data_IF_368093892365
#
_entry.id   IF_368093892365
#
_cell.length_a   1.000
_cell.length_b   1.000
_cell.length_c   1.000
_cell.angle_alpha   90.00
_cell.angle_beta   90.00
_cell.angle_gamma   90.00
#
_symmetry.space_group_name_H-M   'P 1'
#
loop_
_entity.id
_entity.type
_entity.pdbx_description
1 polymer ?
#
# COMPACT_ATOMS: atom_id res chain seq x y z
N UNK A 1 5.15 -8.95 24.97
CA UNK A 1 4.34 -8.82 23.49
C UNK A 1 3.68 -7.75 23.03
N UNK A 2 4.27 -6.74 22.31
CA UNK A 2 3.31 -5.67 21.71
C UNK A 2 2.53 -6.07 21.13
N UNK A 3 1.05 -5.90 20.80
CA UNK A 3 0.37 -6.84 19.54
C UNK A 3 0.39 -5.50 18.28
N UNK A 4 0.51 -5.87 17.25
CA UNK A 4 1.07 -5.00 16.36
C UNK A 4 -0.70 -4.41 15.68
N UNK A 5 -0.82 -3.02 15.78
CA UNK A 5 -2.53 -2.92 15.58
C UNK A 5 -2.90 -3.25 14.19
N UNK A 6 -3.69 -3.97 14.24
CA UNK A 6 -4.22 -4.44 12.67
C UNK A 6 -5.49 -3.94 12.29
N UNK A 7 -5.66 -3.44 10.89
CA UNK A 7 -6.16 -2.45 10.30
C UNK A 7 -6.78 -3.60 9.62
N UNK A 8 -8.45 -3.95 9.83
CA UNK A 8 -9.44 -5.21 9.31
C UNK A 8 -10.43 -4.59 8.24
N UNK A 9 -10.15 -5.07 6.90
CA UNK A 9 -11.46 -4.96 6.39
C UNK A 9 -12.42 -6.28 6.00
N UNK A 10 -13.17 -5.41 5.31
CA UNK A 10 -14.68 -6.74 4.97
C UNK A 10 -15.46 -6.71 3.71
N UNK A 11 -15.37 -7.76 3.32
CA UNK A 11 -16.29 -7.74 1.88
C UNK A 11 -17.58 -7.86 2.41
N UNK A 12 -18.02 -7.63 0.98
CA UNK A 12 -19.86 -7.06 1.20
C UNK A 12 -20.29 -8.29 1.79
N UNK A 13 -19.98 -9.62 1.75
CA UNK A 13 -20.70 -10.87 1.96
C UNK A 13 -20.79 -10.89 3.27
N UNK A 14 -19.51 -10.00 4.42
CA UNK A 14 -19.25 -10.77 5.74
C UNK A 14 -18.55 -11.94 5.74
N UNK A 15 -17.64 -12.34 4.66
CA UNK A 15 -17.18 -13.59 4.77
C UNK A 15 -16.50 -13.77 4.40
N UNK A 16 -15.36 -12.77 3.83
CA UNK A 16 -13.72 -12.41 3.42
C UNK A 16 -13.26 -11.50 4.43
N UNK A 17 -12.48 -11.85 5.08
CA UNK A 17 -11.34 -10.36 6.28
C UNK A 17 -10.46 -10.69 5.73
N UNK A 18 -9.60 -9.19 5.10
CA UNK A 18 -8.29 -8.72 4.99
C UNK A 18 -7.66 -8.24 5.94
N UNK A 19 -6.63 -8.58 6.92
CA UNK A 19 -6.01 -7.75 7.63
C UNK A 19 -4.68 -6.68 7.07
N UNK A 20 -4.35 -5.81 7.50
CA UNK A 20 -3.20 -4.61 7.28
C UNK A 20 -2.44 -4.50 8.29
N UNK A 21 -0.81 -4.41 8.92
CA UNK A 21 -0.66 -4.04 10.21
C UNK A 21 -0.29 -2.39 9.67
N UNK A 22 0.22 -1.49 10.42
CA UNK A 22 0.51 0.01 10.44
C UNK A 22 1.28 0.30 9.57
N UNK A 23 2.53 -0.66 9.16
CA UNK A 23 3.28 -0.18 8.12
C UNK A 23 2.60 -0.78 6.78
N UNK A 24 1.60 -2.03 6.82
CA UNK A 24 1.28 -2.62 5.41
C UNK A 24 2.44 -3.62 4.96
N UNK A 25 3.04 -4.18 5.70
CA UNK A 25 3.94 -4.97 5.26
C UNK A 25 3.77 -6.60 5.31
N UNK A 26 3.09 -6.52 6.63
CA UNK A 26 2.00 -7.49 7.16
C UNK A 26 0.76 -7.76 6.31
N UNK A 27 0.61 -9.16 5.75
CA UNK A 27 -1.02 -9.38 5.30
C UNK A 27 -1.84 -10.42 6.63
N UNK A 28 -2.73 -10.39 6.53
CA UNK A 28 -3.83 -11.51 6.94
C UNK A 28 -5.10 -11.58 6.51
N UNK A 29 -5.21 -13.06 5.93
CA UNK A 29 -6.53 -13.57 5.29
C UNK A 29 -7.59 -14.36 6.32
N UNK A 30 -8.44 -14.28 6.22
CA UNK A 30 -9.96 -15.13 6.74
C UNK A 30 -10.82 -15.65 6.17
N UNK A 31 -10.94 -16.89 5.94
CA UNK A 31 -12.42 -16.70 5.12
C UNK A 31 -13.47 -17.81 6.05
N UNK A 32 -14.39 -16.94 6.17
CA UNK A 32 -15.28 -17.46 7.31
C UNK A 32 -16.62 -18.03 7.17
N UNK A 33 -16.66 -18.77 7.78
CA UNK A 33 -17.73 -20.22 7.09
C UNK A 33 -19.17 -19.70 6.57
N UNK A 34 -19.36 -20.47 5.24
CA UNK A 34 -20.33 -19.54 4.38
C UNK A 34 -18.94 -19.08 2.83
N UNK A 35 -18.43 -19.09 3.15
CA UNK A 35 -17.36 -18.37 1.70
C UNK A 35 -17.82 -18.76 0.41
N UNK A 36 -17.64 -19.90 0.71
CA UNK A 36 -17.29 -21.10 -0.61
C UNK A 36 -19.02 -20.82 -1.50
N UNK A 37 -20.17 -20.26 -0.49
CA UNK A 37 -21.65 -20.42 -0.85
C UNK A 37 -22.40 -19.42 -1.23
N UNK A 38 -21.75 -18.02 -0.43
CA UNK A 38 -21.74 -16.69 -0.98
C UNK A 38 -20.85 -16.16 -1.32
N UNK A 39 -19.57 -16.28 -1.95
CA UNK A 39 -18.62 -15.38 -2.68
C UNK A 39 -19.81 -14.42 -3.70
N UNK A 40 -19.39 -13.02 -3.39
CA UNK A 40 -20.58 -11.89 -4.03
C UNK A 40 -20.07 -11.79 -5.45
N UNK A 41 -21.07 -11.52 -6.40
CA UNK A 41 -21.23 -11.66 -7.63
C UNK A 41 -19.83 -10.99 -7.86
N UNK A 42 -18.58 -12.03 -8.84
CA UNK A 42 -17.49 -11.73 -8.78
C UNK A 42 -16.64 -12.85 -8.28
N UNK A 43 -16.81 -13.59 -7.36
CA UNK A 43 -16.33 -14.82 -6.88
C UNK A 43 -15.29 -14.32 -5.77
N UNK A 44 -14.97 -15.26 -4.76
CA UNK A 44 -13.78 -15.05 -3.82
C UNK A 44 -12.88 -13.79 -4.18
N UNK A 45 -12.15 -14.17 -5.91
CA UNK A 45 -10.99 -13.02 -6.05
C UNK A 45 -11.73 -11.97 -6.20
N UNK A 46 -13.22 -11.44 -5.97
CA UNK A 46 -13.74 -10.11 -5.68
C UNK A 46 -13.70 -9.50 -4.47
N UNK A 47 -14.15 -10.72 -3.79
CA UNK A 47 -14.45 -10.28 -2.52
C UNK A 47 -13.55 -10.19 -1.81
N UNK A 48 -11.89 -10.95 -1.80
CA UNK A 48 -10.39 -10.43 -1.37
C UNK A 48 -10.38 -8.96 -1.91
N UNK A 49 -10.26 -8.84 -3.01
CA UNK A 49 -9.84 -7.15 -3.34
C UNK A 49 -10.91 -6.18 -2.56
N UNK A 50 -12.54 -6.81 -2.31
CA UNK A 50 -13.27 -5.60 -1.59
C UNK A 50 -12.70 -5.67 -0.30
N UNK A 51 -12.09 -6.73 0.64
CA UNK A 51 -11.97 -6.37 1.68
C UNK A 51 -10.71 -5.81 1.94
N UNK A 52 -9.91 -6.31 0.87
CA UNK A 52 -8.61 -5.75 1.17
C UNK A 52 -8.58 -3.89 0.55
N UNK A 53 -9.11 -2.88 -0.27
CA UNK A 53 -9.61 -2.15 -0.32
C UNK A 53 -10.31 -0.94 1.04
N UNK A 54 -10.93 -1.73 1.70
CA UNK A 54 -11.35 -1.55 2.32
C UNK A 54 -10.45 -1.46 4.02
N UNK A 55 -9.76 -2.66 4.19
CA UNK A 55 -8.72 -2.56 5.39
C UNK A 55 -7.81 -1.26 4.86
N UNK A 56 -7.10 -1.19 3.64
CA UNK A 56 -6.17 0.21 2.97
C UNK A 56 -7.07 1.08 3.67
N UNK A 57 -8.43 1.89 3.49
CA UNK A 57 -8.95 2.67 3.90
C UNK A 57 -9.29 2.71 5.13
N UNK A 58 -9.34 2.21 6.23
CA UNK A 58 -9.29 2.04 7.51
C UNK A 58 -7.55 1.88 7.96
N UNK A 59 -6.80 1.43 7.55
CA UNK A 59 -5.12 2.06 7.68
C UNK A 59 -5.12 3.01 7.15
N UNK A 60 -5.46 3.93 6.35
CA UNK A 60 -5.05 5.52 5.77
C UNK A 60 -6.04 6.09 6.63
N UNK A 61 -6.79 6.07 7.43
CA UNK A 61 -7.81 6.93 8.04
C UNK A 61 -6.89 6.44 9.38
N UNK A 62 -6.46 5.72 9.85
CA UNK A 62 -5.75 5.42 11.18
C UNK A 62 -4.69 6.44 10.96
N UNK A 63 -4.26 6.11 10.20
CA UNK A 63 -2.55 6.98 9.85
C UNK A 63 -2.62 8.38 9.87
N UNK A 64 -3.81 9.08 8.51
CA UNK A 64 -4.33 10.13 9.34
C UNK A 64 -4.75 10.67 10.42
N UNK A 65 -5.27 10.35 11.12
CA UNK A 65 -6.21 10.57 12.66
C UNK A 65 -4.50 10.68 13.65
N UNK A 66 -3.63 9.90 13.52
CA UNK A 66 -2.06 9.53 14.01
C UNK A 66 -1.64 10.97 13.84
N UNK A 67 -1.27 11.29 12.40
CA UNK A 67 -0.73 12.75 12.31
C UNK A 67 -1.31 13.80 13.39
N UNK A 68 0.21 14.51 13.72
CA UNK A 68 -0.23 15.70 14.75
C UNK A 68 -0.82 16.75 13.74
N UNK A 69 -1.64 16.91 13.79
CA UNK A 69 -2.23 18.87 12.93
C UNK A 69 -0.56 19.72 12.62
N UNK A 70 -0.28 19.73 11.72
CA UNK A 70 1.19 21.00 11.59
C UNK A 70 0.85 22.24 12.75
N UNK A 71 1.67 22.09 14.51
CA UNK A 71 1.54 23.69 14.45
C UNK A 71 2.22 24.55 14.41
N UNK A 72 2.34 24.29 12.84
CA UNK A 72 3.03 25.65 12.27
C UNK A 72 2.03 27.38 12.65
N UNK A 73 2.25 27.88 13.58
CA UNK A 73 2.30 29.29 14.22
C UNK A 73 2.43 30.06 12.59
N UNK A 74 1.86 30.64 11.77
CA UNK A 74 2.29 31.63 11.12
C UNK A 74 3.54 32.70 11.27
N UNK A 75 3.91 33.27 12.46
CA UNK A 75 4.99 34.02 12.20
C UNK A 75 6.39 33.43 12.48
N UNK A 76 6.19 32.16 12.35
CA UNK A 76 7.66 31.71 12.67
C UNK A 76 8.28 31.29 11.23
N UNK A 77 7.39 31.14 10.46
CA UNK A 77 7.86 30.80 8.79
C UNK A 77 8.25 32.83 8.22
N UNK A 78 7.91 33.62 8.65
CA UNK A 78 8.18 34.90 7.96
C UNK A 78 9.63 35.11 8.30
N UNK A 79 10.01 34.20 9.66
CA UNK A 79 11.80 34.56 9.78
C UNK A 79 12.49 33.40 9.54
N UNK A 80 12.08 32.47 8.66
CA UNK A 80 13.10 31.50 8.67
C UNK A 80 13.91 32.11 7.55
N UNK A 81 15.26 32.14 7.76
CA UNK A 81 16.18 32.67 6.61
C UNK A 81 16.80 31.69 6.13
N UNK A 82 16.58 31.14 5.41
CA UNK A 82 17.15 30.17 3.82
C UNK A 82 18.98 30.57 4.03
N UNK A 83 19.70 30.17 4.17
CA UNK A 83 20.99 29.93 3.06
C UNK A 83 20.80 29.66 1.78
N UNK A 84 21.60 30.56 0.90
CA UNK A 84 21.68 30.03 -0.31
C UNK A 84 21.89 28.56 -1.40
N UNK A 85 23.00 27.99 0.08
CA UNK A 85 22.54 26.61 -0.54
C UNK A 85 21.50 25.99 -0.20
N UNK A 86 20.92 26.67 0.86
CA UNK A 86 19.41 25.66 1.04
C UNK A 86 18.27 26.33 0.26
N UNK A 87 18.42 26.99 -0.13
CA UNK A 87 17.71 27.75 -1.59
C UNK A 87 17.67 27.24 -2.44
N UNK A 88 19.15 26.91 -3.02
CA UNK A 88 19.09 26.24 -4.64
C UNK A 88 18.58 24.70 -4.31
N UNK A 89 18.94 23.76 -3.28
CA UNK A 89 18.48 22.69 -3.23
C UNK A 89 17.33 22.11 -3.24
N UNK A 90 16.19 23.12 -2.46
CA UNK A 90 14.61 23.22 -1.98
C UNK A 90 14.58 23.66 -4.10
N UNK A 91 14.40 24.65 -4.55
CA UNK A 91 14.62 24.34 -5.79
C UNK A 91 14.13 23.57 -7.06
N UNK A 92 16.03 22.80 -6.48
CA UNK A 92 16.12 21.45 -7.54
C UNK A 92 15.06 20.40 -6.83
N UNK A 93 14.78 20.19 -5.65
CA UNK A 93 13.87 19.30 -5.30
C UNK A 93 12.39 19.26 -5.74
N UNK A 94 12.26 20.41 -5.39
CA UNK A 94 11.38 21.06 -6.21
C UNK A 94 10.83 20.88 -7.79
N UNK A 95 11.90 21.17 -9.01
CA UNK A 95 12.17 20.88 -10.25
C UNK A 95 11.83 19.44 -9.89
N UNK A 96 12.51 18.88 -9.25
CA UNK A 96 12.51 17.00 -9.50
C UNK A 96 10.93 16.53 -9.47
N UNK A 97 10.21 17.22 -8.67
CA UNK A 97 9.31 16.58 -7.94
C UNK A 97 8.45 16.18 -9.41
N UNK A 98 8.37 17.50 -10.45
CA UNK A 98 7.59 16.79 -11.75
C UNK A 98 7.89 15.76 -12.22
N UNK A 99 9.27 15.35 -12.03
CA UNK A 99 10.18 14.09 -13.14
C UNK A 99 9.44 12.95 -12.08
N UNK A 100 9.27 13.03 -10.48
CA UNK A 100 9.44 11.64 -9.42
C UNK A 100 7.97 11.59 -10.13
N UNK A 101 7.03 12.93 -9.93
CA UNK A 101 5.68 12.36 -10.30
C UNK A 101 5.31 11.78 -11.98
N UNK A 102 6.15 12.21 -12.80
CA UNK A 102 5.73 11.07 -14.03
C UNK A 102 6.33 10.18 -13.71
N UNK A 103 7.25 9.85 -13.11
CA UNK A 103 8.43 8.26 -13.48
C UNK A 103 7.64 7.23 -12.41
N UNK A 104 6.66 8.03 -11.47
CA UNK A 104 6.00 7.14 -10.57
C UNK A 104 4.39 6.74 -11.36
N UNK A 105 4.14 7.79 -12.28
CA UNK A 105 2.86 7.53 -13.22
C UNK A 105 3.10 6.23 -13.92
N UNK A 106 4.05 6.22 -14.94
CA UNK A 106 4.99 5.60 -15.80
C UNK A 106 4.89 3.68 -14.90
N UNK A 107 5.62 3.63 -13.89
CA UNK A 107 5.94 2.66 -13.63
C UNK A 107 4.40 2.26 -12.83
N UNK A 108 3.34 2.91 -12.70
CA UNK A 108 1.80 2.71 -11.90
C UNK A 108 1.41 2.55 -13.39
N UNK A 109 1.28 2.79 -14.82
CA UNK A 109 0.37 2.62 -16.21
C UNK A 109 0.62 0.95 -16.26
N UNK A 110 1.82 0.30 -16.28
CA UNK A 110 2.21 -0.79 -16.39
C UNK A 110 1.43 -1.69 -15.26
N UNK A 111 0.19 -2.68 -15.98
CA UNK A 111 0.36 -3.70 -15.16
C UNK A 111 1.05 -4.92 -14.22
N UNK A 112 1.15 -5.19 -12.91
CA UNK A 112 2.09 -5.98 -13.04
C UNK A 112 1.54 -7.32 -12.33
N UNK A 113 2.13 -8.43 -12.78
CA UNK A 113 1.38 -9.43 -12.01
C UNK A 113 2.28 -10.78 -10.86
N UNK A 114 2.26 -11.21 -9.92
CA UNK A 114 3.02 -11.68 -8.84
C UNK A 114 1.76 -12.80 -8.67
N UNK A 115 2.39 -14.36 -8.71
CA UNK A 115 2.11 -15.86 -9.01
C UNK A 115 2.67 -15.76 -7.47
N UNK A 116 1.98 -16.66 -6.32
CA UNK A 116 2.70 -17.15 -4.92
C UNK A 116 1.21 -18.38 -4.86
N UNK A 117 1.83 -19.81 -4.46
CA UNK A 117 1.26 -20.87 -4.07
C UNK A 117 -0.28 -20.76 -5.03
N UNK A 118 -0.23 -20.67 -6.27
CA UNK A 118 -1.77 -20.99 -6.68
C UNK A 118 -2.57 -19.87 -6.82
N UNK A 119 -2.29 -18.43 -6.71
CA UNK A 119 -2.61 -17.43 -6.45
C UNK A 119 -2.50 -16.33 -7.20
N UNK A 120 -2.95 -15.88 -8.30
CA UNK A 120 -2.12 -14.76 -9.10
C UNK A 120 -2.84 -13.44 -8.55
N UNK A 121 -2.11 -12.62 -8.54
CA UNK A 121 -3.04 -11.14 -8.13
C UNK A 121 -1.83 -10.41 -9.18
N UNK A 122 -3.20 -9.41 -9.68
CA UNK A 122 -2.99 -8.46 -11.02
C UNK A 122 -2.96 -7.43 -10.00
N UNK A 123 -1.66 -6.30 -10.40
CA UNK A 123 -1.82 -4.77 -9.24
C UNK A 123 -1.72 -3.85 -10.59
N UNK A 124 -2.23 -2.83 -10.91
CA UNK A 124 -2.25 -1.91 -11.79
C UNK A 124 -2.65 -0.51 -11.33
N UNK A 125 -2.18 0.32 -11.75
CA UNK A 125 -2.70 2.14 -10.95
C UNK A 125 -1.80 1.59 -9.67
N UNK A 126 -0.80 1.19 -9.16
CA UNK A 126 -0.75 1.33 -7.38
C UNK A 126 -1.59 0.68 -6.81
N UNK A 127 -2.63 -0.40 -7.32
CA UNK A 127 -3.36 -0.94 -6.69
C UNK A 127 -3.64 -2.56 -6.83
N UNK A 128 -4.05 -3.55 -6.35
CA UNK A 128 -4.17 -4.60 -6.07
C UNK A 128 -5.89 -4.51 -7.37
N UNK A 129 -5.92 -5.08 -8.49
CA UNK A 129 -6.71 -4.88 -9.46
C UNK A 129 -7.90 -6.40 -9.20
N UNK A 130 -7.08 -7.36 -9.41
CA UNK A 130 -7.67 -8.85 -10.05
C UNK A 130 -6.95 -9.44 -8.59
N UNK A 131 -7.41 -10.44 -8.03
CA UNK A 131 -6.90 -11.49 -7.84
C UNK A 131 -7.53 -13.19 -8.20
N UNK A 132 -6.81 -14.43 -8.87
CA UNK A 132 -7.55 -15.11 -9.42
C UNK A 132 -6.83 -16.39 -8.97
N UNK A 133 -7.46 -17.70 -8.21
CA UNK A 133 -6.95 -18.66 -8.03
C UNK A 133 -7.01 -19.86 -9.11
N UNK A 134 -5.63 -20.13 -9.19
CA UNK A 134 -4.96 -20.70 -10.65
C UNK A 134 -4.93 -22.49 -10.28
N UNK A 135 -4.55 -22.47 -8.28
CA UNK A 135 -4.05 -24.05 -8.40
C UNK A 135 -5.11 -24.44 -6.87
N UNK A 136 -5.39 -25.86 -6.91
CA UNK A 136 -6.74 -26.23 -5.90
C UNK A 136 -5.77 -26.10 -4.30
N UNK A 137 -6.53 -25.63 -3.41
CA UNK A 137 -6.40 -25.25 -2.02
C UNK A 137 -6.47 -26.53 -1.54
N UNK A 138 -5.52 -27.11 -0.74
CA UNK A 138 -6.23 -28.61 0.34
C UNK A 138 -7.15 -28.30 1.06
N UNK A 139 -6.69 -26.59 1.69
CA UNK A 139 -8.21 -26.59 2.77
C UNK A 139 -8.27 -25.27 2.64
N UNK A 140 -8.77 -24.33 3.48
CA UNK A 140 -9.70 -22.94 3.92
C UNK A 140 -8.20 -22.09 4.49
N UNK A 141 -7.60 -22.83 5.18
CA UNK A 141 -5.92 -22.52 6.08
C UNK A 141 -4.92 -22.28 4.97
N UNK A 142 -5.30 -23.30 4.24
CA UNK A 142 -3.88 -23.04 3.33
C UNK A 142 -4.53 -22.21 2.20
N UNK A 143 -5.52 -22.09 1.61
CA UNK A 143 -6.12 -20.70 0.33
C UNK A 143 -5.73 -19.52 1.48
N UNK A 144 -6.43 -19.62 2.84
CA UNK A 144 -5.98 -18.07 2.75
C UNK A 144 -4.88 -17.78 3.34
N UNK A 145 -3.99 -18.33 3.79
CA UNK A 145 -2.22 -18.08 4.02
C UNK A 145 -1.78 -17.73 1.97
N UNK A 146 -2.74 -19.29 1.11
CA UNK A 146 -1.70 -18.37 0.01
C UNK A 146 -2.40 -16.94 -0.55
N UNK A 147 -3.49 -16.90 0.13
CA UNK A 147 -3.78 -14.95 -0.41
C UNK A 147 -3.12 -14.43 0.26
N UNK A 148 -2.58 -14.30 1.88
CA UNK A 148 -1.80 -13.90 1.94
C UNK A 148 -0.87 -13.43 2.11
N UNK A 149 -0.12 -14.41 1.35
CA UNK A 149 1.74 -14.49 0.39
C UNK A 149 1.44 -13.42 -0.60
N UNK A 150 0.32 -14.02 -1.70
CA UNK A 150 0.18 -13.50 -2.50
C UNK A 150 0.29 -11.47 -2.33
N UNK A 151 -0.63 -11.42 -2.01
CA UNK A 151 -1.07 -10.11 -1.37
C UNK A 151 -0.26 -9.52 -0.89
N UNK A 152 0.69 -10.00 0.19
CA UNK A 152 2.25 -9.17 0.68
C UNK A 152 2.81 -9.11 -0.42
N UNK A 153 3.31 -10.35 -1.69
CA UNK A 153 4.37 -10.48 -2.32
C UNK A 153 3.55 -8.64 -3.65
N UNK A 154 2.15 -8.60 -3.84
CA UNK A 154 1.98 -7.41 -4.76
C UNK A 154 1.98 -6.31 -4.10
N UNK A 155 1.67 -6.17 -2.21
CA UNK A 155 1.81 -4.82 -2.00
C UNK A 155 3.45 -4.49 -1.78
N UNK A 156 4.33 -5.20 -1.49
CA UNK A 156 5.57 -5.44 -1.87
C UNK A 156 6.32 -4.63 -2.87
N UNK A 157 5.60 -5.05 -4.00
CA UNK A 157 5.37 -4.66 -5.79
C UNK A 157 5.05 -2.84 -5.32
N UNK A 158 3.98 -2.84 -4.98
CA UNK A 158 3.78 -1.21 -5.00
C UNK A 158 4.08 -0.44 -4.02
N UNK A 159 4.79 -0.62 -2.94
CA UNK A 159 5.71 -0.06 -2.04
C UNK A 159 7.09 0.13 -2.55
N UNK A 160 7.42 -0.58 -3.62
CA UNK A 160 8.85 -0.40 -4.05
C UNK A 160 9.05 0.48 -5.05
N UNK A 161 7.52 1.17 -5.85
CA UNK A 161 7.20 1.86 -6.97
C UNK A 161 7.99 3.71 -6.87
N UNK A 162 7.54 4.07 -5.23
CA UNK A 162 8.10 5.14 -5.40
C UNK A 162 9.19 5.18 -4.97
N UNK A 163 9.75 4.21 -3.82
CA UNK A 163 11.49 4.13 -4.04
C UNK A 163 12.52 3.71 -5.51
N UNK A 164 12.21 2.88 -6.27
CA UNK A 164 12.40 3.18 -7.61
C UNK A 164 12.19 4.66 -8.42
N UNK A 165 10.52 5.54 -8.23
CA UNK A 165 11.05 6.49 -8.65
C UNK A 165 11.71 7.43 -8.36
N UNK A 166 11.85 7.55 -6.74
CA UNK A 166 13.15 8.49 -6.48
C UNK A 166 14.49 8.27 -6.45
N UNK A 167 14.73 7.06 -6.78
CA UNK A 167 16.17 6.66 -6.98
C UNK A 167 16.88 7.84 -8.18
N UNK A 168 16.05 8.43 -9.47
CA UNK A 168 16.57 9.41 -10.23
C UNK A 168 16.32 10.84 -9.42
N UNK A 169 15.95 11.51 -8.36
CA UNK A 169 15.79 12.61 -7.63
C UNK A 169 16.00 13.22 -6.86
N UNK A 170 17.43 13.24 -6.80
CA UNK A 170 18.81 13.39 -5.14
C UNK A 170 18.58 14.16 -4.84
N UNK A 171 17.84 15.48 -5.07
CA UNK A 171 17.28 16.64 -4.24
C UNK A 171 16.20 16.47 -3.22
N UNK A 172 15.23 15.92 -4.18
CA UNK A 172 14.00 15.63 -3.72
C UNK A 172 14.39 14.60 -2.52
N UNK A 173 15.01 13.39 -2.68
CA UNK A 173 15.36 12.24 -2.02
C UNK A 173 16.11 12.85 -0.43
N UNK A 174 17.42 13.84 -0.58
CA UNK A 174 17.92 14.56 0.20
C UNK A 174 16.85 15.12 1.25
N UNK A 175 16.28 16.23 0.73
CA UNK A 175 14.78 16.75 1.51
C UNK A 175 13.91 16.12 2.14
N UNK A 176 13.27 14.68 1.54
CA UNK A 176 12.52 13.67 2.22
C UNK A 176 12.99 13.10 3.32
N UNK A 177 14.38 13.36 3.68
CA UNK A 177 15.23 12.40 4.38
C UNK A 177 14.94 10.92 3.96
N UNK A 178 15.72 10.12 4.38
CA UNK A 178 15.64 8.45 4.98
C UNK A 178 13.75 8.35 4.34
N UNK A 179 13.62 7.78 3.27
CA UNK A 179 11.77 7.77 2.80
C UNK A 179 11.43 7.14 4.06
N UNK A 180 10.16 7.40 4.77
CA UNK A 180 9.67 6.98 5.46
C UNK A 180 9.04 5.53 5.45
N UNK A 181 9.16 4.96 4.26
CA UNK A 181 9.08 3.67 3.93
C UNK A 181 10.04 2.49 4.22
N UNK A 182 11.19 3.00 4.87
CA UNK A 182 12.42 2.30 5.34
C UNK A 182 12.08 1.69 6.50
N UNK A 183 11.57 1.35 6.94
CA UNK A 183 11.63 0.26 8.76
C UNK A 183 12.03 -1.07 8.16
#
# INVERSE_FOLDING_TARGET
MRTIPFHAGIDASGRVRVGLDASGHDVRVALLPGWRTAPGPGGLGRAVVDALDDAVVARTTAWARAIPAPRLSAPRLSTLRLSAPQERLLRQAHQELAEFRQRLAELRAEPVTVEVAGVRVTVRHGRVARVRITGPATSDAALASALAAALRAALATIAAQPVTALAGSPALRFVLGPPPFTL
#
